data_IF_954459805515
#
_entry.id   IF_954459805515
#
_cell.length_a   1.000
_cell.length_b   1.000
_cell.length_c   1.000
_cell.angle_alpha   90.00
_cell.angle_beta   90.00
_cell.angle_gamma   90.00
#
_symmetry.space_group_name_H-M   'P 1'
#
loop_
_entity.id
_entity.type
_entity.pdbx_description
1 polymer ?
#
# COMPACT_ATOMS: atom_id res chain seq x y z
N UNK A 1 24.05 34.83 22.28
CA UNK A 1 22.41 34.60 22.19
C UNK A 1 22.39 33.96 20.87
N UNK A 2 21.73 32.84 20.99
CA UNK A 2 21.44 31.80 19.65
C UNK A 2 19.83 32.11 19.23
N UNK A 3 19.95 32.59 18.09
CA UNK A 3 18.02 32.99 17.54
C UNK A 3 17.73 31.47 17.66
N UNK A 4 16.49 31.68 18.14
CA UNK A 4 15.80 30.34 17.66
C UNK A 4 15.15 29.83 16.61
N UNK A 5 15.70 28.76 16.46
CA UNK A 5 15.02 27.94 14.89
C UNK A 5 13.79 28.07 14.62
N UNK A 6 13.44 28.90 13.95
CA UNK A 6 12.27 29.34 13.00
C UNK A 6 11.00 28.40 12.66
N UNK A 7 10.12 28.29 13.50
CA UNK A 7 8.93 26.96 13.36
C UNK A 7 9.03 26.99 11.90
N UNK A 8 9.27 25.67 10.94
CA UNK A 8 8.97 25.32 9.65
C UNK A 8 7.67 25.66 9.67
N UNK A 9 7.37 26.13 8.71
CA UNK A 9 6.17 26.76 7.55
C UNK A 9 5.67 25.60 7.00
N UNK A 10 5.13 24.32 7.59
CA UNK A 10 4.43 23.17 6.78
C UNK A 10 2.87 23.40 6.50
N UNK A 11 2.44 24.23 7.39
CA UNK A 11 0.89 24.72 6.87
C UNK A 11 1.25 25.25 5.29
N UNK A 12 1.93 25.48 4.84
CA UNK A 12 2.06 26.08 3.53
C UNK A 12 2.56 25.12 2.16
N UNK A 13 3.31 24.24 3.06
CA UNK A 13 3.91 22.87 1.87
C UNK A 13 2.39 22.29 1.93
N UNK A 14 1.53 21.89 3.06
CA UNK A 14 0.27 21.43 3.43
C UNK A 14 -0.54 21.78 2.67
N UNK A 15 -0.94 22.93 2.05
CA UNK A 15 -2.13 23.81 1.53
C UNK A 15 -1.45 23.94 0.26
N UNK A 16 -0.36 23.91 -0.31
CA UNK A 16 -0.01 23.56 -1.33
C UNK A 16 -0.37 21.93 -2.04
N UNK A 17 0.10 20.99 -1.40
CA UNK A 17 -0.49 19.77 -1.46
C UNK A 17 -1.80 19.59 -1.38
N UNK A 18 -2.26 20.26 -0.69
CA UNK A 18 -4.20 19.69 -0.45
C UNK A 18 -4.86 20.82 -1.51
N UNK A 19 -3.96 21.77 -1.88
CA UNK A 19 -4.55 22.58 -3.44
C UNK A 19 -4.65 21.75 -4.66
N UNK A 20 -3.15 21.01 -4.67
CA UNK A 20 -3.11 20.37 -5.42
C UNK A 20 -3.43 19.22 -5.66
N UNK A 21 -4.37 18.57 -4.46
CA UNK A 21 -4.93 17.50 -4.44
C UNK A 21 -6.88 18.14 -4.57
N UNK A 22 -7.17 19.08 -4.91
CA UNK A 22 -8.13 19.87 -5.01
C UNK A 22 -7.89 19.97 -6.35
N UNK A 23 -7.29 20.30 -6.94
CA UNK A 23 -6.82 20.92 -8.58
C UNK A 23 -7.01 19.89 -8.97
N UNK A 24 -7.10 18.88 -8.59
CA UNK A 24 -6.68 17.48 -9.07
C UNK A 24 -8.25 17.08 -9.42
N UNK A 25 -8.86 16.73 -8.17
CA UNK A 25 -10.04 16.54 -8.14
C UNK A 25 -11.25 16.88 -9.30
N UNK A 26 -11.02 18.38 -9.63
CA UNK A 26 -11.80 19.17 -10.42
C UNK A 26 -11.39 18.98 -11.53
N UNK A 27 -9.83 18.21 -12.01
CA UNK A 27 -9.64 18.11 -13.59
C UNK A 27 -9.98 16.81 -14.04
N UNK A 28 -10.06 15.78 -12.86
CA UNK A 28 -10.27 14.55 -13.07
C UNK A 28 -11.85 14.57 -13.33
N UNK A 29 -12.77 15.48 -13.04
CA UNK A 29 -14.25 15.41 -13.59
C UNK A 29 -14.41 15.83 -14.54
N UNK A 30 -13.52 16.89 -14.92
CA UNK A 30 -13.83 17.40 -16.66
C UNK A 30 -13.37 16.70 -17.55
N UNK A 31 -12.37 15.40 -17.26
CA UNK A 31 -11.58 14.51 -18.55
C UNK A 31 -12.57 13.49 -18.94
N UNK A 32 -13.87 13.40 -18.32
CA UNK A 32 -14.89 12.84 -18.75
C UNK A 32 -15.28 12.44 -20.43
N UNK A 33 -14.46 11.95 -21.14
CA UNK A 33 -14.65 11.60 -22.88
C UNK A 33 -15.39 10.11 -22.76
N UNK A 34 -16.62 10.10 -23.53
CA UNK A 34 -17.57 8.87 -23.83
C UNK A 34 -16.39 7.90 -24.54
N UNK A 35 -15.22 7.43 -24.23
CA UNK A 35 -14.83 6.13 -24.36
C UNK A 35 -14.97 5.49 -23.39
N UNK A 36 -15.87 4.47 -23.44
CA UNK A 36 -16.00 2.85 -23.45
C UNK A 36 -14.67 2.40 -23.17
N UNK A 37 -14.13 1.77 -22.15
CA UNK A 37 -12.60 1.18 -21.91
C UNK A 37 -12.92 -0.20 -22.81
N UNK A 38 -12.65 -0.24 -23.75
CA UNK A 38 -12.40 -1.11 -24.67
C UNK A 38 -11.86 -2.36 -23.72
N UNK A 39 -12.10 -3.13 -22.25
CA UNK A 39 -12.21 -4.22 -21.81
C UNK A 39 -13.29 -4.83 -21.95
N UNK A 40 -13.15 -5.53 -23.49
CA UNK A 40 -14.54 -6.30 -23.60
C UNK A 40 -13.81 -7.53 -23.00
N UNK A 41 -14.43 -8.40 -22.11
CA UNK A 41 -13.91 -9.71 -22.00
C UNK A 41 -14.74 -10.71 -22.74
N UNK A 42 -13.68 -10.74 -23.39
CA UNK A 42 -13.50 -11.34 -24.80
C UNK A 42 -13.46 -12.96 -25.27
N UNK A 43 -13.43 -13.36 -23.85
CA UNK A 43 -13.23 -14.97 -23.65
C UNK A 43 -13.75 -15.31 -22.24
N UNK A 44 -14.23 -16.74 -22.18
CA UNK A 44 -14.78 -17.63 -21.09
C UNK A 44 -13.31 -17.21 -20.54
N UNK A 45 -12.25 -17.88 -20.78
CA UNK A 45 -10.91 -16.95 -19.59
C UNK A 45 -10.37 -16.10 -19.28
N UNK A 46 -10.98 -15.03 -19.78
CA UNK A 46 -10.53 -13.36 -19.69
C UNK A 46 -11.72 -13.57 -18.13
N UNK A 47 -12.75 -13.96 -18.66
CA UNK A 47 -14.00 -13.75 -17.00
C UNK A 47 -13.71 -14.59 -15.97
N UNK A 48 -12.45 -15.57 -16.28
CA UNK A 48 -12.36 -16.51 -14.88
C UNK A 48 -11.23 -16.08 -14.83
N UNK A 49 -9.84 -15.27 -15.36
CA UNK A 49 -8.86 -14.74 -14.90
C UNK A 49 -9.53 -13.76 -13.90
N UNK A 50 -10.33 -12.72 -14.43
CA UNK A 50 -10.94 -11.64 -13.95
C UNK A 50 -11.58 -12.03 -12.47
N UNK A 51 -12.17 -13.42 -12.10
CA UNK A 51 -12.96 -13.47 -11.45
C UNK A 51 -11.95 -13.92 -10.74
N UNK A 52 -10.92 -14.81 -10.91
CA UNK A 52 -10.04 -15.38 -9.75
C UNK A 52 -9.28 -13.82 -9.23
N UNK A 53 -8.56 -13.30 -10.05
CA UNK A 53 -8.15 -11.62 -9.41
C UNK A 53 -9.32 -10.77 -8.18
N UNK A 54 -10.35 -10.62 -8.86
CA UNK A 54 -11.13 -10.34 -8.17
C UNK A 54 -12.04 -10.71 -6.43
N UNK A 55 -11.73 -12.21 -6.51
CA UNK A 55 -11.94 -13.00 -5.08
C UNK A 55 -10.45 -12.71 -4.43
N UNK A 56 -9.17 -12.98 -5.11
CA UNK A 56 -8.16 -13.03 -4.79
C UNK A 56 -8.02 -11.05 -3.64
N UNK A 57 -8.49 -10.32 -4.71
CA UNK A 57 -8.43 -8.80 -4.29
C UNK A 57 -9.30 -8.95 -2.75
N UNK A 58 -10.27 -9.20 -2.78
CA UNK A 58 -11.32 -9.36 -1.34
C UNK A 58 -10.59 -9.89 -0.70
N UNK A 59 -9.90 -11.39 -0.63
CA UNK A 59 -9.08 -11.64 0.66
C UNK A 59 -7.94 -10.75 1.00
N UNK A 60 -7.01 -10.50 -0.02
CA UNK A 60 -5.93 -9.47 0.48
C UNK A 60 -6.80 -8.47 1.06
N UNK A 61 -7.77 -7.49 0.68
CA UNK A 61 -8.18 -6.64 1.26
C UNK A 61 -8.88 -6.96 3.05
N UNK A 62 -9.56 -8.53 2.86
CA UNK A 62 -9.71 -8.70 4.41
C UNK A 62 -8.59 -8.59 4.76
N UNK A 63 -7.30 -8.66 4.86
CA UNK A 63 -5.64 -8.68 5.46
C UNK A 63 -6.05 -7.35 6.47
N UNK A 64 -6.44 -6.14 5.38
CA UNK A 64 -7.30 -5.38 6.32
C UNK A 64 -7.66 -5.33 7.87
N UNK A 65 -8.72 -6.00 8.04
CA UNK A 65 -9.30 -6.17 9.73
C UNK A 65 -8.13 -7.46 9.76
N UNK A 66 -7.87 -8.03 9.48
CA UNK A 66 -6.77 -9.03 9.92
C UNK A 66 -5.13 -8.22 10.84
N UNK A 67 -4.80 -6.87 10.07
CA UNK A 67 -3.95 -6.71 11.17
C UNK A 67 -4.54 -6.04 11.90
N UNK A 68 -5.79 -5.02 11.83
CA UNK A 68 -6.75 -4.53 12.89
C UNK A 68 -7.03 -5.13 13.96
N UNK A 69 -7.18 -6.52 14.10
CA UNK A 69 -7.49 -7.43 14.86
C UNK A 69 -6.16 -7.97 15.57
N UNK A 70 -5.01 -8.15 14.44
CA UNK A 70 -3.46 -8.31 15.16
C UNK A 70 -3.13 -7.15 16.49
N UNK A 71 -2.89 -5.79 15.35
CA UNK A 71 -2.46 -4.53 15.97
C UNK A 71 -3.30 -4.21 17.49
N UNK A 72 -4.35 -4.51 17.35
CA UNK A 72 -5.56 -4.84 18.09
C UNK A 72 -5.05 -5.65 19.21
N UNK A 73 -5.09 -7.23 19.52
CA UNK A 73 -4.64 -7.70 20.24
C UNK A 73 -3.46 -7.40 20.72
N UNK A 74 -1.83 -7.48 20.62
CA UNK A 74 -1.03 -6.72 20.51
C UNK A 74 -0.67 -5.67 21.18
N UNK A 75 -1.80 -4.29 21.04
CA UNK A 75 -1.74 -3.33 21.61
C UNK A 75 -1.77 -3.43 22.89
N UNK A 76 -1.43 -2.58 24.13
CA UNK A 76 -2.43 -2.23 25.29
C UNK A 76 -3.79 -1.80 24.94
N UNK A 77 -5.19 -1.87 25.70
CA UNK A 77 -5.98 -2.10 25.75
C UNK A 77 -6.94 -0.72 25.45
N UNK A 78 -5.59 0.46 26.78
CA UNK A 78 -6.05 1.84 25.94
C UNK A 78 -5.43 2.67 25.19
N UNK A 79 -5.00 1.85 24.16
CA UNK A 79 -4.78 2.25 22.62
C UNK A 79 -5.32 1.92 21.55
N UNK A 80 -6.28 1.58 21.61
CA UNK A 80 -6.96 0.24 21.16
C UNK A 80 -7.76 1.19 19.81
N UNK A 81 -8.35 1.72 20.43
CA UNK A 81 -9.14 3.21 19.55
C UNK A 81 -8.25 3.57 18.43
N UNK A 82 -7.21 4.15 18.93
CA UNK A 82 -6.18 4.50 18.29
C UNK A 82 -5.50 3.56 17.46
N UNK A 83 -5.01 2.56 17.33
CA UNK A 83 -4.74 1.39 16.52
C UNK A 83 -6.03 1.02 15.83
N UNK A 84 -7.06 0.95 15.57
CA UNK A 84 -8.24 0.71 14.55
C UNK A 84 -8.41 2.34 13.91
N UNK A 85 -8.52 3.30 14.59
CA UNK A 85 -8.62 4.87 13.94
C UNK A 85 -7.40 4.53 13.10
N UNK A 86 -6.17 4.42 13.18
CA UNK A 86 -5.21 4.20 12.07
C UNK A 86 -5.30 3.31 11.06
N UNK A 87 -5.94 1.82 11.30
CA UNK A 87 -6.22 0.88 10.35
C UNK A 87 -6.59 1.23 9.34
N UNK A 88 -8.33 1.79 9.96
CA UNK A 88 -9.42 2.14 9.02
C UNK A 88 -8.72 3.55 7.92
N UNK A 89 -8.96 4.46 8.85
CA UNK A 89 -8.27 5.71 8.24
C UNK A 89 -7.00 5.48 6.61
N UNK A 90 -5.77 4.31 7.46
CA UNK A 90 -4.87 4.38 6.62
C UNK A 90 -5.37 3.90 5.11
N UNK A 91 -6.00 2.98 5.34
CA UNK A 91 -6.49 1.80 4.46
C UNK A 91 -7.45 2.92 3.02
N UNK A 92 -8.42 3.91 3.67
CA UNK A 92 -9.45 4.45 3.05
C UNK A 92 -8.30 5.49 2.83
N UNK A 93 -7.56 6.17 2.91
CA UNK A 93 -6.61 6.63 2.98
C UNK A 93 -5.29 6.44 2.01
N UNK A 94 -5.01 5.29 2.12
CA UNK A 94 -3.79 4.36 1.01
C UNK A 94 -4.16 4.43 -0.21
N UNK A 95 -5.84 3.49 -0.51
CA UNK A 95 -6.28 3.63 -1.40
C UNK A 95 -6.47 4.77 -2.60
N UNK A 96 -6.69 6.09 -2.02
CA UNK A 96 -7.25 6.91 -2.44
C UNK A 96 -6.14 7.59 -2.61
N UNK A 97 -4.92 7.79 -2.58
CA UNK A 97 -3.68 8.21 -2.79
C UNK A 97 -3.05 7.24 -3.68
N UNK A 98 -3.08 5.94 -3.47
CA UNK A 98 -3.18 5.19 -5.22
C UNK A 98 -3.40 5.55 -5.77
N UNK A 99 -4.63 5.88 -5.90
CA UNK A 99 -5.95 5.76 -7.05
C UNK A 99 -5.61 7.00 -7.77
N UNK A 100 -5.20 8.24 -6.92
CA UNK A 100 -4.66 9.69 -7.37
C UNK A 100 -3.47 9.71 -7.77
N UNK A 101 -2.63 8.78 -7.90
CA UNK A 101 -0.76 9.17 -7.98
C UNK A 101 -0.20 7.58 -7.74
N UNK A 102 -0.55 6.62 -6.96
CA UNK A 102 0.40 5.56 -6.94
C UNK A 102 0.47 4.60 -8.14
N UNK A 103 -0.88 3.76 -8.72
CA UNK A 103 -1.06 3.44 -9.41
C UNK A 103 -0.29 3.98 -11.32
N UNK A 104 -0.46 4.92 -11.14
CA UNK A 104 0.18 5.73 -12.42
C UNK A 104 1.41 6.09 -12.54
N UNK A 105 2.05 5.95 -11.14
CA UNK A 105 3.49 5.72 -10.57
C UNK A 105 4.26 4.82 -10.87
N UNK A 106 3.42 3.91 -10.10
CA UNK A 106 3.84 2.32 -10.29
C UNK A 106 3.82 1.53 -11.84
N UNK A 107 2.92 1.65 -12.45
CA UNK A 107 2.61 0.95 -14.09
C UNK A 107 2.47 1.83 -14.69
N UNK A 108 3.26 1.19 -16.07
CA UNK A 108 2.79 2.16 -17.32
C UNK A 108 1.74 1.28 -18.01
N UNK A 109 1.41 1.92 -19.00
CA UNK A 109 0.62 1.24 -20.17
C UNK A 109 1.03 0.23 -21.09
N UNK A 110 0.55 -0.95 -21.46
CA UNK A 110 1.03 -1.80 -22.17
C UNK A 110 1.47 -1.49 -23.40
N UNK A 111 1.45 -0.05 -24.06
CA UNK A 111 1.63 0.33 -25.32
C UNK A 111 3.14 1.41 -25.25
N UNK A 112 3.90 0.92 -24.24
CA UNK A 112 5.13 2.04 -24.30
C UNK A 112 5.98 1.17 -24.20
N UNK A 113 6.90 1.40 -25.14
CA UNK A 113 8.19 1.01 -25.61
C UNK A 113 9.43 1.09 -24.35
N UNK A 114 9.26 2.13 -23.55
CA UNK A 114 10.36 2.91 -22.84
C UNK A 114 9.91 1.92 -21.33
N UNK A 115 11.29 1.08 -20.99
CA UNK A 115 11.73 0.75 -19.69
C UNK A 115 11.33 1.87 -18.39
N UNK A 116 11.09 1.60 -17.33
CA UNK A 116 10.60 2.47 -16.15
C UNK A 116 12.22 2.21 -15.05
N UNK A 117 13.10 3.14 -15.75
CA UNK A 117 13.95 2.80 -15.36
C UNK A 117 14.27 3.10 -14.04
N UNK A 118 13.59 4.51 -13.30
CA UNK A 118 13.45 4.79 -11.77
C UNK A 118 12.37 5.14 -11.30
N UNK A 119 11.03 4.75 -11.78
CA UNK A 119 9.73 5.20 -11.27
C UNK A 119 9.29 6.98 -11.48
N UNK A 120 10.71 7.48 -11.68
CA UNK A 120 10.50 9.22 -11.56
C UNK A 120 9.58 9.69 -13.42
N UNK A 121 10.18 8.33 -14.00
CA UNK A 121 9.31 8.39 -15.49
C UNK A 121 7.65 8.46 -15.65
N UNK A 122 7.40 7.85 -14.43
CA UNK A 122 6.01 7.85 -14.10
C UNK A 122 5.02 8.99 -13.73
N UNK A 123 6.31 9.87 -12.92
CA UNK A 123 5.93 10.89 -12.34
C UNK A 123 6.29 12.18 -13.23
N UNK A 124 6.96 12.06 -14.33
CA UNK A 124 6.90 12.91 -15.57
C UNK A 124 5.91 12.54 -16.33
N UNK A 125 5.47 11.77 -16.61
CA UNK A 125 4.21 11.09 -17.80
C UNK A 125 3.09 11.88 -17.53
N UNK A 126 2.44 11.66 -15.91
CA UNK A 126 1.76 11.89 -15.15
C UNK A 126 0.62 13.42 -15.77
N UNK A 127 1.98 13.97 -16.17
CA UNK A 127 1.67 15.27 -16.81
C UNK A 127 1.36 15.20 -18.27
N UNK A 128 0.81 14.19 -18.99
CA UNK A 128 0.04 13.85 -20.21
C UNK A 128 -0.86 12.67 -20.07
N UNK A 129 -1.84 13.03 -20.32
CA UNK A 129 -3.33 11.54 -19.74
C UNK A 129 -3.35 10.62 -18.80
N UNK A 130 -2.60 10.33 -17.94
CA UNK A 130 -2.47 9.02 -17.24
C UNK A 130 -3.56 9.37 -15.68
N UNK A 131 -4.02 10.49 -15.06
CA UNK A 131 -4.66 10.51 -14.17
C UNK A 131 -6.03 9.97 -13.65
N UNK A 132 -7.20 9.29 -15.04
CA UNK A 132 -7.65 8.56 -14.81
C UNK A 132 -7.73 7.42 -14.83
N UNK A 133 -8.52 6.67 -14.08
CA UNK A 133 -9.05 5.31 -14.38
C UNK A 133 -9.36 4.61 -15.93
N UNK A 134 -10.22 5.70 -16.46
CA UNK A 134 -10.71 5.99 -17.95
C UNK A 134 -10.10 6.09 -19.54
N UNK A 135 -8.44 6.18 -18.50
CA UNK A 135 -7.55 6.25 -19.98
C UNK A 135 -6.53 5.27 -19.57
N UNK A 136 -6.70 4.43 -18.84
CA UNK A 136 -5.57 3.31 -18.05
C UNK A 136 -5.75 2.09 -19.39
N UNK A 137 -5.22 1.70 -20.36
CA UNK A 137 -5.10 0.73 -20.98
C UNK A 137 -4.57 -0.14 -19.99
N UNK A 138 -4.46 -1.84 -19.92
CA UNK A 138 -4.36 -2.82 -19.12
C UNK A 138 -2.82 -2.61 -19.04
N UNK A 139 -2.03 -2.65 -18.21
CA UNK A 139 -1.06 -2.73 -17.26
C UNK A 139 0.27 -3.96 -18.00
N UNK A 140 1.18 -3.46 -18.96
CA UNK A 140 2.17 -4.71 -19.28
C UNK A 140 1.98 -6.00 -18.53
N UNK A 141 1.50 -7.28 -18.96
CA UNK A 141 1.49 -8.41 -18.12
C UNK A 141 -0.04 -8.36 -17.89
N UNK A 142 -0.95 -7.58 -17.82
CA UNK A 142 -2.24 -7.78 -17.54
C UNK A 142 -3.62 -7.51 -18.63
N UNK A 143 -2.88 -7.55 -19.49
CA UNK A 143 -4.14 -7.49 -20.98
C UNK A 143 -5.45 -8.23 -21.01
N UNK A 144 -5.47 -9.16 -20.34
CA UNK A 144 -6.62 -9.74 -20.26
C UNK A 144 -7.97 -9.81 -18.81
N UNK A 145 -7.06 -8.83 -18.12
CA UNK A 145 -7.58 -7.84 -16.80
C UNK A 145 -8.42 -6.74 -16.76
N UNK A 146 -9.39 -6.66 -16.53
CA UNK A 146 -10.00 -5.28 -16.08
C UNK A 146 -9.27 -4.68 -15.51
N UNK A 147 -9.02 -3.43 -16.19
CA UNK A 147 -8.44 -2.17 -15.11
C UNK A 147 -8.70 -2.02 -13.76
N UNK A 148 -9.67 -1.77 -13.63
CA UNK A 148 -10.63 -1.84 -12.12
C UNK A 148 -9.91 -3.00 -11.85
N UNK A 149 -10.32 -4.22 -12.00
CA UNK A 149 -10.08 -5.26 -11.10
C UNK A 149 -8.59 -5.35 -10.56
N UNK A 150 -7.77 -5.07 -11.63
CA UNK A 150 -5.87 -5.50 -11.45
C UNK A 150 -5.70 -4.11 -10.39
N UNK A 151 -6.48 -2.71 -10.37
CA UNK A 151 -6.29 -1.92 -9.70
C UNK A 151 -6.58 -2.00 -8.62
N UNK A 152 -7.74 -2.39 -7.80
CA UNK A 152 -8.51 -3.23 -6.59
C UNK A 152 -7.32 -4.07 -5.75
N UNK A 153 -7.23 -4.97 -6.56
CA UNK A 153 -6.26 -6.25 -6.51
C UNK A 153 -4.83 -5.11 -5.90
N UNK A 154 -4.28 -4.75 -6.92
CA UNK A 154 -3.02 -3.83 -6.46
C UNK A 154 -3.13 -2.73 -5.79
N UNK A 155 -3.99 -2.02 -5.26
CA UNK A 155 -4.33 -1.23 -4.29
C UNK A 155 -4.62 -1.78 -2.62
N UNK A 156 -4.83 -3.01 -2.37
CA UNK A 156 -4.93 -3.57 -1.62
C UNK A 156 -3.31 -4.22 -1.08
N UNK A 157 -2.96 -4.23 -1.96
CA UNK A 157 -1.19 -4.49 -1.65
C UNK A 157 -0.38 -3.07 -1.74
N UNK A 158 -0.75 -2.00 -1.51
CA UNK A 158 -0.31 -0.79 -1.45
C UNK A 158 -0.46 -0.23 0.21
N UNK A 159 -1.79 -0.64 0.61
CA UNK A 159 -2.37 -0.53 1.36
C UNK A 159 -1.68 -1.58 2.50
N UNK A 160 -1.46 -2.73 2.24
CA UNK A 160 -0.92 -3.56 2.93
C UNK A 160 0.56 -3.47 3.72
N UNK A 161 1.02 -2.89 2.27
CA UNK A 161 2.80 -2.22 3.19
C UNK A 161 2.61 -1.26 3.68
N UNK A 162 1.70 -0.32 3.98
CA UNK A 162 1.70 1.12 4.69
C UNK A 162 1.32 0.22 6.04
N UNK A 163 -0.13 -0.85 6.24
CA UNK A 163 -0.35 -0.86 7.40
C UNK A 163 0.61 -1.42 7.97
N UNK A 164 1.68 -2.27 7.40
CA UNK A 164 3.09 -3.23 8.29
C UNK A 164 3.34 -2.04 9.19
N UNK A 165 3.41 -0.82 8.67
CA UNK A 165 4.32 0.22 9.60
C UNK A 165 2.93 0.39 10.76
N UNK A 166 1.80 0.36 10.91
CA UNK A 166 1.16 1.04 11.86
C UNK A 166 1.26 0.03 13.10
N UNK A 167 1.42 -1.45 13.28
CA UNK A 167 1.76 -1.97 14.62
C UNK A 167 3.06 -1.56 15.13
N UNK A 168 3.86 -1.65 14.25
CA UNK A 168 5.24 -0.84 14.57
C UNK A 168 5.58 0.47 15.71
N UNK A 169 4.77 1.57 15.33
CA UNK A 169 4.45 2.68 15.78
C UNK A 169 3.47 3.03 16.78
N UNK A 170 2.36 1.65 16.99
CA UNK A 170 1.25 1.82 17.96
C UNK A 170 1.54 2.62 19.56
N UNK A 171 0.90 3.07 19.67
CA UNK A 171 0.95 3.24 21.15
C UNK A 171 1.67 4.90 21.43
N UNK A 172 2.41 5.22 20.36
CA UNK A 172 3.60 6.69 20.45
C UNK A 172 3.36 7.43 19.06
N UNK A 173 2.88 7.07 18.03
CA UNK A 173 2.87 7.86 16.74
C UNK A 173 1.36 8.89 17.22
N UNK A 174 1.50 10.22 16.84
CA UNK A 174 0.00 10.68 15.99
C UNK A 174 -0.14 10.10 15.55
N UNK A 175 -1.90 10.06 15.06
CA UNK A 175 -2.25 9.96 14.24
C UNK A 175 -2.45 10.27 12.93
N UNK A 176 -2.53 11.63 12.91
CA UNK A 176 -2.12 12.69 11.51
C UNK A 176 -0.46 12.64 10.94
N UNK A 177 0.63 11.85 11.72
CA UNK A 177 1.52 11.77 11.16
C UNK A 177 1.74 10.51 10.81
N UNK A 178 0.65 9.60 11.20
CA UNK A 178 0.76 8.31 10.46
C UNK A 178 -0.19 8.34 9.21
N UNK A 179 -1.26 9.18 9.07
CA UNK A 179 -2.30 9.22 7.79
C UNK A 179 -1.11 9.66 6.95
N UNK A 180 -0.19 10.41 7.42
CA UNK A 180 0.97 11.41 6.16
C UNK A 180 1.99 10.64 5.93
N UNK A 181 2.25 9.46 6.87
CA UNK A 181 3.24 8.67 6.43
C UNK A 181 2.68 7.64 5.53
N UNK A 182 1.25 6.97 5.74
CA UNK A 182 0.32 6.64 4.37
C UNK A 182 0.22 7.18 3.76
N UNK A 183 0.51 8.41 3.03
CA UNK A 183 0.41 8.90 2.06
C UNK A 183 1.98 8.63 1.04
N UNK A 184 2.92 8.86 2.21
CA UNK A 184 4.13 8.41 1.49
C UNK A 184 4.44 7.40 0.88
N UNK A 185 3.90 6.81 1.58
CA UNK A 185 4.05 5.08 1.47
C UNK A 185 3.34 4.91 0.38
N UNK A 186 2.18 4.79 0.54
CA UNK A 186 1.30 4.64 -1.24
C UNK A 186 1.29 5.35 -2.31
N UNK A 187 1.70 6.26 -2.28
CA UNK A 187 2.19 7.66 -2.88
C UNK A 187 3.23 7.53 -3.93
N UNK A 188 4.33 7.43 -3.12
CA UNK A 188 6.03 7.54 -3.82
C UNK A 188 6.92 6.01 -2.86
N UNK A 189 6.82 5.72 -2.01
CA UNK A 189 7.57 4.34 -1.71
C UNK A 189 7.43 3.33 -2.58
N UNK A 190 6.30 2.84 -2.14
CA UNK A 190 5.81 1.73 -2.34
C UNK A 190 5.80 1.66 -3.90
N UNK A 191 5.05 3.01 -4.89
CA UNK A 191 4.94 2.69 -6.36
C UNK A 191 6.46 2.75 -6.81
N UNK A 192 7.02 3.47 -6.32
CA UNK A 192 8.97 3.75 -7.06
C UNK A 192 9.00 2.15 -6.73
N UNK A 193 9.10 1.34 -5.92
CA UNK A 193 9.65 0.08 -5.68
C UNK A 193 8.88 -0.81 -6.48
N UNK A 194 7.72 -0.81 -6.37
CA UNK A 194 6.91 -1.64 -7.07
C UNK A 194 7.24 -1.36 -8.89
N UNK A 195 7.26 -0.36 -9.06
CA UNK A 195 8.45 -0.17 -10.71
C UNK A 195 9.30 -0.41 -10.99
N UNK A 196 10.07 -0.92 -10.16
CA UNK A 196 11.24 -1.49 -10.53
C UNK A 196 11.25 -2.68 -10.52
N UNK A 197 10.22 -3.34 -10.10
CA UNK A 197 9.77 -5.21 -10.32
C UNK A 197 9.31 -5.60 -10.73
N UNK A 198 8.13 -4.64 -10.61
CA UNK A 198 6.37 -5.39 -11.38
C UNK A 198 5.97 -3.92 -12.40
N UNK A 199 6.74 -2.92 -12.10
CA UNK A 199 6.40 -2.09 -13.79
C UNK A 199 7.42 -2.29 -14.88
N UNK A 200 7.80 -3.41 -15.06
CA UNK A 200 9.14 -3.37 -16.41
C UNK A 200 10.07 -2.43 -15.90
N UNK A 201 10.96 -2.38 -14.70
CA UNK A 201 11.67 -1.39 -14.29
C UNK A 201 13.10 -2.04 -14.32
N UNK A 202 14.28 -1.53 -14.27
CA UNK A 202 15.56 -2.02 -14.08
C UNK A 202 16.04 -3.23 -13.13
N UNK A 203 14.92 -3.74 -12.08
CA UNK A 203 15.22 -5.20 -11.13
C UNK A 203 14.83 -5.69 -12.00
N UNK A 204 13.57 -5.57 -12.82
CA UNK A 204 13.07 -6.80 -14.08
C UNK A 204 13.69 -7.04 -15.05
N UNK A 205 14.62 -6.27 -15.69
CA UNK A 205 15.58 -5.89 -16.66
C UNK A 205 16.43 -6.79 -16.33
N UNK A 206 16.84 -6.72 -15.23
CA UNK A 206 18.00 -7.80 -14.65
C UNK A 206 17.58 -9.21 -14.10
N UNK A 207 16.39 -9.52 -14.16
CA UNK A 207 15.34 -10.90 -14.01
C UNK A 207 15.75 -10.95 -12.44
N UNK A 208 14.78 -10.09 -12.01
CA UNK A 208 14.94 -10.27 -10.30
C UNK A 208 13.79 -10.37 -10.14
N UNK A 209 13.11 -11.17 -9.08
CA UNK A 209 11.62 -11.62 -9.20
C UNK A 209 11.46 -11.90 -7.57
N UNK A 210 10.58 -10.78 -7.58
CA UNK A 210 9.58 -10.87 -6.51
C UNK A 210 8.37 -11.42 -6.66
N UNK A 211 7.59 -12.56 -6.43
CA UNK A 211 5.98 -13.27 -6.79
C UNK A 211 4.98 -12.00 -6.15
N UNK A 212 5.06 -12.42 -4.93
CA UNK A 212 3.90 -11.49 -4.47
C UNK A 212 4.54 -10.42 -3.41
N UNK A 213 5.71 -10.08 -3.65
CA UNK A 213 5.89 -8.91 -2.75
C UNK A 213 6.71 -9.21 -1.55
N UNK A 214 7.74 -10.25 -1.30
CA UNK A 214 8.57 -10.39 -0.19
C UNK A 214 9.20 -8.99 -0.09
N UNK A 215 9.61 -8.30 -0.87
CA UNK A 215 10.42 -6.96 -1.05
C UNK A 215 9.60 -5.94 -1.45
N UNK A 216 8.80 -5.67 -2.06
CA UNK A 216 7.76 -4.97 -2.98
C UNK A 216 6.89 -4.16 -2.30
N UNK A 217 6.03 -5.39 -0.90
CA UNK A 217 5.29 -5.10 0.43
C UNK A 217 5.66 -5.24 1.23
N UNK A 218 6.31 -5.97 1.48
CA UNK A 218 6.97 -7.05 3.01
C UNK A 218 8.42 -6.02 3.48
N UNK A 219 9.13 -6.37 2.90
CA UNK A 219 10.35 -5.57 3.12
C UNK A 219 10.35 -3.87 3.27
N UNK A 220 9.71 -2.86 1.96
CA UNK A 220 9.20 -1.97 1.81
C UNK A 220 8.72 -1.40 2.99
N UNK A 221 7.35 -2.05 3.53
CA UNK A 221 6.50 -1.85 4.51
C UNK A 221 7.98 -1.57 6.02
N UNK A 222 8.20 -3.22 6.14
CA UNK A 222 9.23 -3.14 7.21
C UNK A 222 10.51 -2.05 7.32
N UNK A 223 10.96 -1.58 6.11
CA UNK A 223 12.46 -0.63 6.03
C UNK A 223 11.69 0.37 6.19
N UNK A 224 9.80 1.04 6.25
CA UNK A 224 9.65 2.12 6.65
C UNK A 224 9.24 2.15 7.88
N UNK A 225 8.97 1.21 9.01
CA UNK A 225 8.75 0.49 10.13
C UNK A 225 10.09 1.00 10.96
N UNK A 226 10.62 -0.23 10.78
CA UNK A 226 12.19 0.43 10.83
C UNK A 226 13.04 1.90 11.20
N UNK A 227 12.77 2.85 10.39
CA UNK A 227 13.05 4.33 9.77
C UNK A 227 12.22 4.98 10.59
N UNK A 228 10.80 5.10 10.85
CA UNK A 228 9.98 5.22 11.60
C UNK A 228 10.14 5.06 13.25
N UNK A 229 10.53 4.05 13.80
CA UNK A 229 10.92 3.14 14.79
C UNK A 229 12.35 3.91 15.56
N UNK A 230 13.40 4.33 14.57
CA UNK A 230 14.85 4.68 15.14
C UNK A 230 14.12 6.03 15.31
N UNK A 231 13.52 7.21 14.51
CA UNK A 231 12.86 8.43 14.64
C UNK A 231 11.74 8.33 16.62
N UNK A 232 11.01 8.08 16.36
CA UNK A 232 9.90 7.87 17.45
C UNK A 232 10.91 7.25 18.74
N UNK A 233 11.93 6.28 18.77
CA UNK A 233 12.54 5.38 19.50
C UNK A 233 11.16 4.88 20.38
N UNK A 234 11.86 4.15 21.51
CA UNK A 234 11.23 3.24 22.38
C UNK A 234 9.79 4.19 22.90
N UNK A 235 9.09 3.07 22.97
CA UNK A 235 7.72 3.38 23.73
C UNK A 235 8.35 3.72 25.61
N UNK A 236 7.53 4.77 25.88
CA UNK A 236 7.55 5.66 27.67
C UNK A 236 8.11 4.25 28.33
N UNK A 237 9.13 4.38 29.26
CA UNK A 237 9.16 3.48 30.01
C UNK A 237 9.60 1.98 29.52
N UNK A 238 9.87 1.33 28.46
CA UNK A 238 9.94 0.53 27.72
C UNK A 238 11.06 -0.03 28.63
N UNK A 239 12.37 0.75 28.44
CA UNK A 239 13.51 0.37 28.84
C UNK A 239 13.94 0.88 30.32
N UNK A 240 14.24 0.76 31.39
CA UNK A 240 15.07 1.19 32.52
C UNK A 240 16.27 2.42 32.23
N UNK A 241 16.98 2.88 33.04
CA UNK A 241 18.64 3.49 33.09
C UNK A 241 19.38 2.73 32.79
N UNK A 242 19.08 1.54 32.78
CA UNK A 242 20.41 0.98 32.34
C UNK A 242 20.33 0.06 30.70
N UNK A 243 18.80 0.28 30.18
CA UNK A 243 19.03 0.12 28.77
C UNK A 243 18.15 -1.54 28.96
N UNK A 244 17.93 -2.22 30.23
CA UNK A 244 17.46 -3.59 29.73
C UNK A 244 15.71 -3.08 30.05
N UNK A 245 15.13 -3.94 29.38
CA UNK A 245 13.82 -4.29 29.81
C UNK A 245 12.83 -4.04 31.22
N UNK A 246 12.09 -3.00 30.64
CA UNK A 246 11.89 -2.55 32.18
C UNK A 246 10.72 -3.56 32.93
N UNK A 247 10.98 -3.57 34.46
CA UNK A 247 10.04 -4.31 35.12
C UNK A 247 8.51 -4.60 34.53
N UNK A 248 8.01 -3.53 34.64
CA UNK A 248 6.56 -2.85 33.94
C UNK A 248 6.43 -3.72 32.86
N UNK A 249 7.51 -3.73 31.55
CA UNK A 249 7.19 -4.15 30.28
C UNK A 249 7.57 -5.41 30.56
N UNK A 250 7.97 -6.00 31.00
CA UNK A 250 8.28 -7.56 30.98
C UNK A 250 7.42 -8.20 31.62
N UNK A 251 6.52 -7.58 32.71
CA UNK A 251 4.96 -7.83 33.18
C UNK A 251 4.11 -7.67 31.78
N UNK A 252 3.72 -6.68 31.13
CA UNK A 252 3.02 -5.89 30.16
C UNK A 252 3.63 -6.23 28.75
N UNK A 253 4.51 -7.21 29.01
CA UNK A 253 4.66 -7.84 26.53
C UNK A 253 3.41 -8.41 26.84
N UNK A 254 2.71 -9.08 27.63
CA UNK A 254 1.54 -9.75 27.67
C UNK A 254 0.38 -8.71 26.35
N UNK A 255 0.24 -9.36 25.52
CA UNK A 255 -1.05 -9.12 24.41
C UNK A 255 -2.17 -8.83 25.52
N UNK A 256 -2.96 -7.28 25.08
CA UNK A 256 -3.93 -6.76 25.73
C UNK A 256 -5.11 -8.26 25.31
N UNK A 257 -5.23 -8.88 24.50
CA UNK A 257 -6.09 -10.06 23.97
C UNK A 257 -5.56 -10.78 22.86
N UNK A 258 -5.46 -12.07 23.92
CA UNK A 258 -5.01 -13.43 22.56
C UNK A 258 -5.97 -13.59 21.68
N UNK A 259 -7.51 -14.26 21.96
CA UNK A 259 -8.07 -14.27 20.85
C UNK A 259 -8.07 -13.34 19.73
N UNK A 260 -8.18 -12.03 20.20
CA UNK A 260 -8.53 -10.87 18.62
C UNK A 260 -7.04 -11.18 18.07
N UNK A 261 -5.99 -11.33 18.46
CA UNK A 261 -4.41 -11.78 18.17
C UNK A 261 -4.73 -12.59 17.20
N UNK A 262 -5.12 -14.25 17.75
CA UNK A 262 -4.90 -15.06 17.34
C UNK A 262 -6.39 -14.92 15.48
N UNK A 263 -7.46 -14.55 16.10
CA UNK A 263 -8.61 -14.07 15.13
C UNK A 263 -7.86 -13.36 14.01
N UNK A 264 -7.15 -12.22 14.26
CA UNK A 264 -6.21 -11.34 13.31
C UNK A 264 -5.56 -11.97 12.33
N UNK A 265 -4.36 -12.80 13.26
CA UNK A 265 -3.59 -13.99 12.10
C UNK A 265 -3.80 -14.68 11.77
N UNK A 266 -5.59 -15.80 11.70
CA UNK A 266 -6.35 -16.24 10.69
C UNK A 266 -6.32 -15.36 9.47
N UNK A 267 -7.16 -14.37 10.04
CA UNK A 267 -8.09 -13.71 8.91
C UNK A 267 -6.68 -13.13 7.39
N UNK A 268 -5.29 -12.84 8.48
CA UNK A 268 -4.27 -12.73 7.68
C UNK A 268 -3.94 -13.65 6.93
N UNK A 269 -3.53 -15.18 7.18
CA UNK A 269 -3.13 -16.48 6.89
C UNK A 269 -4.33 -16.63 5.64
N UNK A 270 -5.78 -16.59 5.61
CA UNK A 270 -6.41 -16.36 4.81
C UNK A 270 -6.24 -15.81 3.73
N UNK A 271 -6.29 -14.81 3.70
CA UNK A 271 -5.97 -13.59 3.13
C UNK A 271 -4.57 -13.63 2.58
N UNK A 272 -3.98 -14.52 3.42
CA UNK A 272 -2.84 -14.41 2.24
C UNK A 272 -2.87 -15.53 1.15
N UNK A 273 -3.84 -16.56 1.02
CA UNK A 273 -4.04 -17.42 0.28
C UNK A 273 -4.14 -16.20 -1.32
N UNK A 274 -5.24 -15.26 -1.32
CA UNK A 274 -5.28 -14.40 -1.83
C UNK A 274 -4.09 -13.53 -2.42
N UNK A 275 -3.42 -13.02 -1.59
CA UNK A 275 -1.94 -12.50 -1.35
C UNK A 275 -1.29 -13.35 -2.71
N UNK A 276 -0.77 -14.31 -2.55
CA UNK A 276 0.48 -15.30 -3.20
C UNK A 276 -0.99 -16.08 -4.08
N UNK A 277 -1.96 -16.62 -4.27
CA UNK A 277 -2.51 -17.03 -5.19
C UNK A 277 -3.26 -16.38 -6.97
N UNK A 278 -3.42 -14.83 -6.05
CA UNK A 278 -3.81 -14.26 -6.61
C UNK A 278 -2.89 -12.98 -7.75
N UNK A 279 -1.36 -13.30 -7.25
CA UNK A 279 -0.26 -12.52 -7.72
C UNK A 279 0.09 -13.39 -8.94
N UNK A 280 -0.13 -15.35 -9.55
CA UNK A 280 -0.10 -15.40 -10.77
C UNK A 280 -0.86 -14.71 -11.93
N UNK A 281 -2.58 -13.73 -11.53
CA UNK A 281 -2.63 -12.67 -12.38
C UNK A 281 -3.95 -14.01 -13.48
N UNK A 282 -3.40 -14.59 -13.54
CA UNK A 282 -4.16 -15.73 -14.42
C UNK A 282 -4.62 -17.19 -13.37
N UNK A 283 -5.48 -17.64 -14.12
CA UNK A 283 -5.47 -19.34 -13.60
C UNK A 283 -5.15 -20.39 -14.66
N UNK A 284 -4.85 -20.95 -14.03
CA UNK A 284 -3.88 -22.06 -15.00
C UNK A 284 -4.40 -22.76 -15.63
N UNK A 285 -4.58 -22.63 -16.78
CA UNK A 285 -5.20 -23.40 -18.30
C UNK A 285 -4.32 -24.25 -18.38
N UNK A 286 -4.99 -26.02 -18.74
CA UNK A 286 -4.84 -27.29 -18.80
C UNK A 286 -3.68 -27.49 -19.54
N UNK A 287 -2.99 -26.59 -20.55
CA UNK A 287 -1.99 -26.47 -20.84
C UNK A 287 -0.57 -26.26 -20.32
N UNK A 288 -0.43 -25.48 -19.59
CA UNK A 288 0.52 -24.64 -18.85
C UNK A 288 1.08 -25.95 -17.29
N UNK A 289 1.91 -26.63 -17.91
CA UNK A 289 2.32 -27.47 -16.98
C UNK A 289 3.83 -27.07 -15.74
N UNK A 290 3.23 -27.62 -14.54
CA UNK A 290 4.05 -26.73 -13.39
C UNK A 290 5.35 -27.20 -13.67
#
# INVERSE_FOLDING_TARGET
MKEPLTKLKWSKYLIIAVAGFLIRLIVFSTSYTNESPENTITSPEDLINNLWVLIAGILVFAMQLGFALLEAGFSPAKNTVNVLFNNVAGVCLGIVVFFLFGYALMYHPATSTDSNVIGIQGVLRVSSSYLALNHLLPRAGAKHLSVYIDFFFQAAFAATSATICSGAVAGRIKPLAYLLLTVIITGLVYPISGSWVWGGGWLDDLGFHDFAGSLVVHSVGGAAAWACVIILGPRKGRFDGGGQLSPREQSELKPHSLPLAAMGTFILWLGWYGFNAGSTVTTPTSNQRL
#
